data_IF_155149803446
#
_entry.id   IF_155149803446
#
_cell.length_a   1.000
_cell.length_b   1.000
_cell.length_c   1.000
_cell.angle_alpha   90.00
_cell.angle_beta   90.00
_cell.angle_gamma   90.00
#
_symmetry.space_group_name_H-M   'P 1'
#
loop_
_entity.id
_entity.type
_entity.pdbx_description
1 polymer ?
#
# COMPACT_ATOMS: atom_id res chain seq x y z
N UNK A 1 -24.95 5.11 -2.93
CA UNK A 1 -24.96 4.16 -2.08
C UNK A 1 -23.51 4.04 -1.53
N UNK A 2 -24.28 3.32 -0.37
CA UNK A 2 -23.17 3.36 1.01
C UNK A 2 -22.11 2.71 0.57
N UNK A 3 -20.69 2.79 0.18
CA UNK A 3 -19.77 2.10 0.03
C UNK A 3 -18.90 1.52 1.64
N UNK A 4 -19.46 -0.19 1.77
CA UNK A 4 -19.09 -0.50 2.85
C UNK A 4 -17.58 -0.97 2.51
N UNK A 5 -16.66 -0.93 3.09
CA UNK A 5 -15.09 -1.05 3.36
C UNK A 5 -14.66 -2.22 4.16
N UNK A 6 -14.08 -3.40 3.46
CA UNK A 6 -14.04 -4.50 4.48
C UNK A 6 -12.42 -4.21 4.76
N UNK A 7 -12.52 -4.04 6.41
CA UNK A 7 -11.76 -2.84 7.44
C UNK A 7 -10.68 -4.38 7.84
N UNK A 8 -9.46 -4.77 7.90
CA UNK A 8 -8.70 -5.74 8.50
C UNK A 8 -8.17 -4.86 9.97
N UNK A 9 -7.80 -3.96 9.91
CA UNK A 9 -7.56 -2.97 11.39
C UNK A 9 -6.94 -1.64 10.74
N UNK A 10 -7.09 -0.97 12.15
CA UNK A 10 -6.65 0.70 11.90
C UNK A 10 -5.95 0.46 13.25
N UNK A 11 -4.65 0.91 12.69
CA UNK A 11 -3.58 1.66 14.28
C UNK A 11 -2.90 2.93 13.43
N UNK A 12 -1.96 3.42 14.36
CA UNK A 12 -0.86 4.23 14.25
C UNK A 12 0.67 3.49 14.52
N UNK A 13 1.23 4.24 13.34
CA UNK A 13 2.41 3.92 13.41
C UNK A 13 3.45 4.95 12.74
N UNK A 14 4.87 4.32 12.27
CA UNK A 14 5.51 4.94 10.89
C UNK A 14 5.49 4.36 9.96
N UNK A 15 5.43 5.13 8.97
CA UNK A 15 5.63 4.37 7.15
C UNK A 15 6.95 3.90 7.37
N UNK A 16 6.99 3.07 6.86
CA UNK A 16 8.49 1.89 6.76
C UNK A 16 9.04 1.97 5.61
N UNK A 17 8.54 2.55 4.64
CA UNK A 17 8.59 2.14 3.21
C UNK A 17 8.65 3.66 2.14
N UNK A 18 9.06 3.70 1.28
CA UNK A 18 8.86 4.51 0.22
C UNK A 18 9.13 6.07 0.61
N UNK A 19 8.62 6.83 -0.22
CA UNK A 19 8.50 8.49 -0.17
C UNK A 19 8.39 8.86 0.86
N UNK A 20 7.54 8.34 1.74
CA UNK A 20 7.68 8.70 3.06
C UNK A 20 7.73 8.27 4.52
N UNK A 21 8.68 7.32 4.07
CA UNK A 21 9.68 6.74 5.34
C UNK A 21 10.22 7.61 6.33
N UNK A 22 9.47 7.09 7.92
CA UNK A 22 9.82 7.94 8.90
C UNK A 22 8.55 8.90 9.31
N UNK A 23 7.75 9.02 8.36
CA UNK A 23 6.65 9.91 8.84
C UNK A 23 5.71 8.96 9.73
N UNK A 24 5.23 9.77 10.77
CA UNK A 24 3.72 8.90 11.65
C UNK A 24 2.32 8.83 10.65
N UNK A 25 2.12 7.67 11.20
CA UNK A 25 0.82 7.44 9.92
C UNK A 25 0.12 6.57 10.67
N UNK A 26 -1.32 7.13 9.77
CA UNK A 26 -2.32 6.06 10.33
C UNK A 26 -2.42 4.78 9.24
N UNK A 27 -2.37 3.65 9.24
CA UNK A 27 -2.58 2.84 8.96
C UNK A 27 -3.96 2.15 8.76
N UNK A 28 -4.53 2.58 7.59
CA UNK A 28 -6.13 1.59 7.29
C UNK A 28 -5.97 0.28 6.43
N UNK A 29 -5.93 -1.02 6.86
CA UNK A 29 -5.66 -2.33 6.17
C UNK A 29 -6.94 -2.67 5.60
N UNK A 30 -7.42 -2.71 4.57
CA UNK A 30 -8.31 -3.40 3.77
C UNK A 30 -7.89 -5.04 3.45
N UNK A 31 -9.35 -5.97 3.72
CA UNK A 31 -9.28 -7.27 3.40
C UNK A 31 -9.59 -7.60 2.04
N UNK A 32 -9.27 -8.29 1.61
CA UNK A 32 -9.22 -9.06 0.24
C UNK A 32 -7.78 -8.71 -0.37
N UNK A 33 -7.57 -9.42 -1.50
CA UNK A 33 -6.45 -9.38 -2.09
C UNK A 33 -6.32 -10.75 -3.09
N UNK A 34 -7.20 -10.28 -4.77
CA UNK A 34 -6.72 -11.37 -5.57
C UNK A 34 -5.04 -11.77 -6.09
N UNK A 35 -4.18 -10.98 -5.76
CA UNK A 35 -3.01 -10.96 -6.68
C UNK A 35 -2.05 -12.46 -6.59
N UNK A 36 -2.27 -12.31 -5.16
CA UNK A 36 -1.30 -13.78 -4.90
C UNK A 36 -0.24 -13.75 -4.86
N UNK A 37 0.51 -12.84 -4.17
CA UNK A 37 2.17 -12.34 -4.02
C UNK A 37 3.04 -13.73 -2.79
N UNK A 38 3.70 -14.30 -4.12
CA UNK A 38 4.57 -15.33 -3.35
C UNK A 38 5.19 -14.63 -1.78
N UNK A 39 6.00 -13.62 -1.79
CA UNK A 39 5.95 -13.03 -0.76
C UNK A 39 5.61 -12.05 0.15
N UNK A 40 4.09 -11.94 0.15
CA UNK A 40 3.38 -11.01 0.88
C UNK A 40 3.60 -11.37 2.51
N UNK A 41 3.19 -10.40 2.94
CA UNK A 41 3.74 -10.09 4.51
C UNK A 41 2.58 -10.00 5.23
N UNK A 42 1.22 -10.29 4.37
CA UNK A 42 0.25 -9.61 4.69
C UNK A 42 -0.95 -10.73 4.37
N UNK A 43 -0.56 -12.36 4.13
CA UNK A 43 -1.28 -13.17 3.64
C UNK A 43 -2.23 -13.26 4.25
N UNK A 44 -2.47 -12.99 5.88
CA UNK A 44 -3.72 -13.22 6.34
C UNK A 44 -5.06 -12.36 5.94
N UNK A 45 -5.20 -11.28 5.03
CA UNK A 45 -5.80 -10.08 4.53
C UNK A 45 -6.31 -10.79 3.26
N UNK A 46 -6.06 -12.14 2.33
CA UNK A 46 -6.28 -12.30 1.12
C UNK A 46 -7.42 -12.76 0.99
N UNK A 47 -8.51 -13.35 2.22
CA UNK A 47 -9.50 -13.68 1.70
C UNK A 47 -11.16 -12.88 2.77
N UNK A 48 -11.81 -12.90 1.90
CA UNK A 48 -12.97 -12.15 2.85
C UNK A 48 -13.66 -13.60 3.52
N UNK A 49 -13.33 -14.24 4.39
CA UNK A 49 -13.84 -15.12 5.30
C UNK A 49 -15.20 -15.07 5.75
N UNK A 50 -16.33 -15.50 5.73
CA UNK A 50 -17.42 -15.23 6.57
C UNK A 50 -17.19 -15.25 7.83
N UNK A 51 -16.67 -16.44 8.44
CA UNK A 51 -16.69 -16.72 9.89
C UNK A 51 -15.40 -15.63 10.50
N UNK A 52 -14.60 -14.58 9.91
CA UNK A 52 -13.52 -13.98 10.18
C UNK A 52 -14.17 -12.31 10.50
N UNK A 53 -15.30 -12.29 10.08
CA UNK A 53 -16.13 -11.26 9.97
C UNK A 53 -16.24 -10.99 11.43
N UNK A 54 -15.87 -9.75 12.44
CA UNK A 54 -16.19 -9.01 13.34
C UNK A 54 -16.86 -7.74 13.74
N UNK A 55 -17.02 -7.23 15.32
CA UNK A 55 -17.51 -6.59 15.26
C UNK A 55 -16.21 -5.61 15.15
N UNK A 56 -16.88 -3.66 14.82
CA UNK A 56 -15.32 -3.12 14.78
C UNK A 56 -14.17 -2.82 15.64
N UNK A 57 -15.02 -2.78 17.18
CA UNK A 57 -14.42 -2.91 18.39
C UNK A 57 -13.49 -3.93 18.30
N UNK A 58 -13.17 -5.13 18.01
CA UNK A 58 -12.39 -6.17 18.04
C UNK A 58 -10.83 -6.05 17.05
N UNK A 59 -11.11 -4.69 16.10
CA UNK A 59 -10.04 -4.79 15.34
C UNK A 59 -9.53 -3.24 15.19
N UNK A 60 -9.88 -2.44 15.82
CA UNK A 60 -9.31 -0.58 16.34
C UNK A 60 -8.30 -0.71 17.31
N UNK A 61 -7.36 0.03 16.83
CA UNK A 61 -6.36 0.76 17.94
C UNK A 61 -4.72 0.25 18.27
N UNK A 62 -4.59 -0.89 17.35
CA UNK A 62 -3.76 -2.22 17.02
C UNK A 62 -3.42 -2.57 15.67
N UNK A 63 -2.35 -2.40 15.71
CA UNK A 63 -2.18 -3.82 14.61
C UNK A 63 -2.31 -5.07 14.78
N UNK A 64 -2.78 -6.01 13.93
CA UNK A 64 -3.04 -7.44 14.25
C UNK A 64 -2.32 -8.17 12.79
N UNK A 65 -2.10 -9.67 12.57
CA UNK A 65 -2.14 -10.23 12.15
C UNK A 65 -2.97 -11.65 12.10
N UNK A 66 -3.93 -10.96 12.21
CA UNK A 66 -5.44 -11.83 12.40
C UNK A 66 -6.10 -11.99 10.70
N UNK A 67 -6.53 -12.81 10.44
CA UNK A 67 -7.39 -12.40 9.10
C UNK A 67 -8.82 -12.30 9.49
N UNK A 68 -9.20 -11.63 10.67
CA UNK A 68 -10.53 -10.92 10.87
C UNK A 68 -10.66 -9.25 10.46
N UNK A 69 -12.08 -9.44 10.17
CA UNK A 69 -12.26 -8.33 9.21
C UNK A 69 -14.05 -7.65 9.96
N UNK A 70 -14.47 -6.28 9.29
CA UNK A 70 -15.69 -5.90 9.16
C UNK A 70 -15.59 -4.70 8.72
N UNK A 71 -17.19 -4.82 8.05
CA UNK A 71 -17.55 -4.18 7.08
C UNK A 71 -17.61 -2.52 7.73
N UNK A 72 -16.92 -1.01 7.57
CA UNK A 72 -17.19 -0.10 7.84
C UNK A 72 -17.37 1.04 6.62
N UNK A 73 -18.65 1.76 6.81
CA UNK A 73 -18.37 3.01 5.81
C UNK A 73 -17.41 3.93 5.96
N UNK A 74 -16.84 4.89 4.65
CA UNK A 74 -16.25 5.75 4.88
C UNK A 74 -16.47 7.06 6.31
N UNK A 75 -17.62 7.61 6.37
CA UNK A 75 -17.96 7.98 7.74
C UNK A 75 -17.45 7.29 9.05
N UNK A 76 -18.02 6.01 9.02
CA UNK A 76 -17.27 5.29 9.94
C UNK A 76 -15.78 5.30 10.28
N UNK A 77 -15.16 4.85 9.34
CA UNK A 77 -13.88 4.86 9.38
C UNK A 77 -12.71 6.21 9.62
N UNK A 78 -13.75 7.01 9.07
CA UNK A 78 -13.13 8.81 10.00
C UNK A 78 -13.40 8.89 10.90
N UNK A 79 -14.79 8.65 12.03
CA UNK A 79 -15.02 8.66 13.02
C UNK A 79 -14.07 7.42 14.04
N UNK A 80 -14.11 6.43 13.43
CA UNK A 80 -12.84 5.74 14.34
C UNK A 80 -11.59 6.11 14.43
N UNK A 81 -11.03 6.86 13.42
CA UNK A 81 -9.81 7.14 13.10
C UNK A 81 -9.47 8.70 14.47
N UNK A 82 -10.87 9.27 14.78
CA UNK A 82 -10.82 10.49 15.47
C UNK A 82 -11.01 10.23 16.62
N UNK A 83 -12.50 8.88 17.07
CA UNK A 83 -12.11 8.40 18.77
C UNK A 83 -11.09 7.89 19.02
N UNK A 84 -10.04 6.90 17.86
CA UNK A 84 -8.85 6.95 18.84
C UNK A 84 -7.85 8.04 19.15
N UNK A 85 -7.89 8.89 18.92
CA UNK A 85 -7.35 10.09 19.15
C UNK A 85 -5.49 10.60 18.75
N UNK A 86 -5.44 9.16 17.66
CA UNK A 86 -4.59 9.58 16.76
C UNK A 86 -3.95 11.24 16.49
N UNK A 87 -2.66 11.19 16.73
CA UNK A 87 -1.91 12.21 16.58
C UNK A 87 -0.97 12.65 14.86
N UNK A 88 -1.08 11.53 14.72
CA UNK A 88 -0.79 11.39 12.78
C UNK A 88 -1.82 11.95 11.51
N UNK A 89 -1.51 12.60 11.00
CA UNK A 89 -1.90 13.16 9.96
C UNK A 89 -1.79 12.83 8.60
N UNK A 90 -0.91 11.47 8.45
CA UNK A 90 -0.96 11.01 7.14
C UNK A 90 -1.73 9.41 7.33
N UNK A 91 -2.36 9.63 6.53
CA UNK A 91 -3.27 8.12 6.59
C UNK A 91 -2.93 7.10 5.40
N UNK A 92 -2.74 5.80 5.28
CA UNK A 92 -2.12 5.24 4.50
C UNK A 92 -2.96 3.88 4.12
N UNK A 93 -3.58 4.07 3.28
CA UNK A 93 -4.59 3.07 2.63
C UNK A 93 -3.96 2.18 2.30
N UNK A 94 -3.76 0.70 2.48
CA UNK A 94 -3.12 -0.62 2.42
C UNK A 94 -4.32 -1.44 2.70
N UNK A 95 -3.48 -2.99 2.58
CA UNK A 95 -4.31 -4.24 2.91
C UNK A 95 -3.80 -5.27 2.37
N UNK A 96 -4.88 -5.87 1.87
CA UNK A 96 -4.39 -7.05 0.94
C UNK A 96 -4.62 -6.07 -0.44
N UNK A 97 -5.39 -5.61 -1.37
CA UNK A 97 -5.68 -4.87 -2.56
C UNK A 97 -6.45 -3.99 -2.14
N UNK A 98 -6.08 -2.66 -1.79
CA UNK A 98 -7.08 -1.48 -1.86
C UNK A 98 -7.81 -0.94 -2.86
N UNK A 99 -7.31 -1.01 -4.13
CA UNK A 99 -7.84 -0.68 -5.46
C UNK A 99 -8.74 -1.38 -6.06
N UNK A 100 -8.96 -2.90 -5.30
CA UNK A 100 -10.08 -3.68 -5.55
C UNK A 100 -11.44 -2.92 -5.44
N UNK A 101 -11.92 -1.87 -4.61
CA UNK A 101 -12.56 -1.22 -4.25
C UNK A 101 -12.72 0.15 -4.57
N UNK A 102 -13.53 0.91 -4.66
CA UNK A 102 -13.95 1.98 -4.78
C UNK A 102 -13.87 3.15 -3.95
N UNK A 103 -12.37 3.99 -3.61
CA UNK A 103 -12.03 4.69 -2.68
C UNK A 103 -12.54 6.15 -2.38
N UNK A 104 -13.23 6.42 -3.70
CA UNK A 104 -13.64 7.82 -4.18
C UNK A 104 -14.54 8.59 -2.85
N UNK A 105 -15.25 7.72 -2.59
CA UNK A 105 -15.90 8.81 -0.72
C UNK A 105 -15.20 8.60 0.13
N UNK A 106 -13.91 7.42 0.72
CA UNK A 106 -13.75 7.43 1.57
C UNK A 106 -12.42 8.35 1.58
N UNK A 107 -11.72 8.67 0.59
CA UNK A 107 -10.19 9.44 0.15
C UNK A 107 -11.11 10.68 0.40
N UNK A 108 -12.38 10.72 -0.08
CA UNK A 108 -12.47 12.34 0.37
C UNK A 108 -13.18 13.02 1.57
N UNK A 109 -13.77 11.83 2.16
CA UNK A 109 -13.85 12.48 3.58
C UNK A 109 -12.33 11.94 4.77
N UNK A 110 -11.80 11.36 4.00
CA UNK A 110 -10.27 11.56 4.97
C UNK A 110 -9.29 12.71 4.62
N UNK A 111 -9.94 13.16 3.46
CA UNK A 111 -8.93 14.80 2.99
C UNK A 111 -10.10 15.59 3.67
N UNK A 112 -11.35 15.90 3.60
CA UNK A 112 -12.28 16.88 4.76
C UNK A 112 -12.03 16.45 5.89
N UNK A 113 -11.30 15.65 6.77
CA UNK A 113 -10.99 15.69 8.00
C UNK A 113 -9.50 16.52 8.21
N UNK A 114 -9.06 16.70 6.85
CA UNK A 114 -7.56 17.51 6.92
C UNK A 114 -6.44 16.35 6.96
N UNK A 115 -7.08 15.13 6.34
CA UNK A 115 -5.94 14.50 6.64
C UNK A 115 -5.18 14.05 5.03
N UNK A 116 -3.49 13.70 5.07
CA UNK A 116 -3.42 13.58 3.80
C UNK A 116 -3.16 12.19 3.65
N UNK A 117 -3.39 11.71 2.50
CA UNK A 117 -3.94 10.40 2.24
C UNK A 117 -3.29 9.55 1.07
N UNK A 118 -2.53 8.47 1.27
CA UNK A 118 -1.67 7.79 0.65
C UNK A 118 -2.35 6.29 0.44
N UNK A 119 -2.15 5.90 -1.17
CA UNK A 119 -2.69 4.57 -1.33
C UNK A 119 -1.48 3.79 -1.53
N UNK A 120 -1.14 2.36 -0.85
CA UNK A 120 -0.17 1.48 -1.39
C UNK A 120 -0.98 0.64 -2.29
N UNK A 121 -0.77 0.49 -3.52
CA UNK A 121 -1.41 -0.13 -4.37
C UNK A 121 -0.25 -1.25 -4.86
N UNK A 122 -0.82 -2.86 -6.22
CA UNK A 122 -0.07 -3.50 -6.64
C UNK A 122 -0.31 -2.60 -8.56
N UNK A 123 -1.10 -2.05 -8.67
CA UNK A 123 -1.45 -1.30 -9.72
C UNK A 123 -2.20 -2.32 -10.48
N UNK A 124 -2.52 -3.30 -10.04
CA UNK A 124 -3.62 -4.17 -10.99
C UNK A 124 -5.38 -4.20 -11.03
N UNK A 125 -5.51 -3.12 -10.42
CA UNK A 125 -6.82 -2.71 -10.58
C UNK A 125 -6.84 -1.04 -10.60
N UNK A 126 -7.70 -0.44 -11.11
CA UNK A 126 -8.12 0.80 -11.41
C UNK A 126 -8.16 1.68 -10.12
N UNK A 127 -7.72 3.12 -10.33
CA UNK A 127 -7.68 3.63 -9.10
C UNK A 127 -8.76 4.72 -8.75
N UNK A 128 -9.64 4.55 -8.30
CA UNK A 128 -10.74 4.97 -8.36
C UNK A 128 -11.18 6.08 -7.00
N UNK A 129 -10.12 7.26 -6.95
CA UNK A 129 -9.81 7.58 -5.24
C UNK A 129 -9.45 9.15 -5.96
N UNK A 130 -9.86 10.48 -5.26
CA UNK A 130 -9.42 11.53 -5.15
C UNK A 130 -7.93 12.02 -5.82
N UNK A 131 -8.12 12.97 -6.62
CA UNK A 131 -6.77 13.42 -7.43
C UNK A 131 -5.74 13.69 -6.13
N UNK A 132 -6.61 14.33 -4.88
CA UNK A 132 -5.24 14.47 -4.06
C UNK A 132 -4.67 14.25 -3.50
N UNK A 133 -4.99 12.51 -3.66
CA UNK A 133 -4.30 11.19 -2.96
C UNK A 133 -3.22 11.46 -3.58
N UNK A 134 -1.97 10.62 -2.59
CA UNK A 134 -1.11 10.24 -3.20
C UNK A 134 -0.46 8.72 -3.66
N UNK A 135 -0.40 8.26 -4.60
CA UNK A 135 -0.31 6.76 -4.81
C UNK A 135 0.84 6.13 -5.05
N UNK A 136 1.34 5.50 -4.01
CA UNK A 136 2.44 4.37 -4.53
C UNK A 136 2.49 3.34 -4.53
N UNK A 137 3.00 2.95 -6.31
CA UNK A 137 2.22 1.71 -7.04
C UNK A 137 3.74 1.05 -6.94
N UNK A 138 3.17 -0.35 -6.46
CA UNK A 138 3.86 -1.61 -5.70
C UNK A 138 3.91 -2.40 -6.71
N UNK A 139 4.37 -2.24 -8.05
CA UNK A 139 4.00 -3.45 -9.24
C UNK A 139 4.11 -5.22 -8.87
N UNK A 140 3.22 -5.76 -8.95
CA UNK A 140 3.32 -7.58 -8.69
C UNK A 140 3.28 -7.88 -10.06
N UNK A 141 4.47 -7.98 -10.76
CA UNK A 141 4.42 -8.67 -12.08
C UNK A 141 4.95 -10.36 -11.68
N UNK A 142 3.64 -10.72 -12.81
CA UNK A 142 3.69 -12.18 -12.75
C UNK A 142 3.28 -13.29 -11.61
N UNK A 143 2.48 -12.29 -10.81
CA UNK A 143 1.77 -13.26 -9.61
C UNK A 143 0.56 -13.85 -10.32
N UNK A 144 0.27 -14.73 -8.74
CA UNK A 144 -0.22 -16.13 -9.03
C UNK A 144 -1.52 -15.95 -9.51
N UNK A 145 -2.22 -14.31 -9.50
CA UNK A 145 -3.46 -13.96 -9.65
C UNK A 145 -3.55 -13.88 -11.10
N UNK A 146 -2.48 -13.72 -11.76
CA UNK A 146 -2.37 -13.60 -13.26
C UNK A 146 -2.66 -12.13 -13.56
N UNK A 147 -2.69 -11.05 -12.45
CA UNK A 147 -3.19 -9.39 -13.70
C UNK A 147 -2.11 -9.24 -13.85
N UNK A 148 -2.57 -8.54 -14.70
CA UNK A 148 -1.51 -7.00 -14.92
C UNK A 148 -1.28 -5.84 -14.70
N UNK A 149 -0.66 -5.32 -14.74
CA UNK A 149 -0.28 -3.76 -14.24
C UNK A 149 -0.99 -2.72 -15.20
N UNK A 150 -2.01 -1.98 -14.74
CA UNK A 150 -2.88 -1.19 -15.64
C UNK A 150 -1.80 0.19 -15.81
N UNK A 151 -1.77 0.54 -17.25
CA UNK A 151 -1.48 1.86 -17.41
C UNK A 151 -2.00 3.15 -16.75
N UNK A 152 -3.23 2.83 -16.83
CA UNK A 152 -3.52 4.20 -15.96
C UNK A 152 -3.24 4.17 -14.70
N UNK A 153 -3.25 3.25 -14.14
CA UNK A 153 -2.27 2.98 -12.53
C UNK A 153 -0.87 3.40 -12.43
N UNK A 154 -0.32 3.38 -13.80
CA UNK A 154 1.07 3.15 -13.64
C UNK A 154 1.05 5.17 -13.76
N UNK A 155 -0.04 5.80 -14.55
CA UNK A 155 0.27 6.72 -15.27
C UNK A 155 0.04 7.96 -14.02
N UNK A 156 -1.02 7.52 -13.28
CA UNK A 156 -1.98 8.00 -12.09
C UNK A 156 -0.87 8.19 -10.55
N UNK A 157 0.29 6.94 -10.49
CA UNK A 157 0.93 7.04 -9.35
C UNK A 157 2.18 8.17 -9.27
N UNK A 158 2.60 8.32 -8.14
CA UNK A 158 3.67 9.43 -7.98
C UNK A 158 4.52 8.86 -7.72
N UNK A 159 4.40 7.33 -7.62
CA UNK A 159 5.45 6.58 -6.60
C UNK A 159 5.34 5.24 -7.24
N UNK A 160 7.04 4.92 -7.82
CA UNK A 160 6.40 3.71 -8.26
C UNK A 160 7.43 2.93 -7.20
N UNK A 161 7.36 1.88 -6.38
CA UNK A 161 8.17 1.18 -5.44
C UNK A 161 8.21 -0.23 -5.59
N UNK A 162 9.71 -0.47 -6.47
CA UNK A 162 9.63 -1.85 -7.33
C UNK A 162 10.19 -2.92 -6.19
N UNK A 163 9.60 -3.85 -5.80
CA UNK A 163 10.38 -4.98 -5.13
C UNK A 163 11.59 -5.74 -6.35
N UNK A 164 12.67 -5.72 -5.66
CA UNK A 164 13.64 -6.66 -6.32
C UNK A 164 14.50 -7.50 -5.47
N UNK A 165 14.84 -8.62 -5.73
CA UNK A 165 15.74 -9.79 -5.65
C UNK A 165 16.63 -9.78 -6.57
N UNK A 166 16.89 -9.53 -7.67
CA UNK A 166 17.58 -10.24 -8.76
C UNK A 166 17.74 -8.92 -10.35
N UNK A 167 18.65 -9.03 -11.04
CA UNK A 167 18.37 -8.11 -12.09
C UNK A 167 17.19 -8.39 -13.20
N UNK A 168 17.18 -9.63 -13.28
CA UNK A 168 15.37 -9.72 -14.08
C UNK A 168 14.93 -8.78 -13.37
N UNK A 169 14.44 -8.22 -11.82
CA UNK A 169 13.45 -7.28 -11.57
C UNK A 169 13.86 -5.72 -11.94
N UNK A 170 14.91 -5.34 -12.34
CA UNK A 170 15.58 -4.30 -12.76
C UNK A 170 14.92 -3.96 -14.74
N UNK A 171 15.12 -5.07 -15.64
CA UNK A 171 14.69 -5.10 -16.23
C UNK A 171 12.99 -5.55 -16.68
N UNK A 172 12.69 -5.96 -15.62
CA UNK A 172 10.81 -5.88 -15.63
C UNK A 172 10.63 -4.27 -15.67
N UNK A 173 11.00 -3.80 -14.11
CA UNK A 173 11.09 -2.36 -14.13
C UNK A 173 11.44 -1.41 -15.22
N UNK A 174 12.59 -1.43 -15.98
CA UNK A 174 12.83 -1.21 -16.98
C UNK A 174 11.63 -0.87 -18.40
N UNK A 175 11.12 -2.53 -18.41
CA UNK A 175 9.50 -2.49 -19.35
C UNK A 175 8.96 -1.63 -18.97
N UNK A 176 8.26 -1.71 -17.75
CA UNK A 176 7.54 -0.89 -17.30
C UNK A 176 7.61 0.67 -17.24
N UNK A 177 8.58 0.93 -17.40
CA UNK A 177 8.45 2.56 -17.29
C UNK A 177 8.89 3.40 -18.59
N UNK A 178 9.30 2.03 -19.38
CA UNK A 178 9.35 2.74 -20.60
C UNK A 178 7.41 2.74 -21.76
N UNK A 179 6.53 1.85 -21.06
CA UNK A 179 5.51 2.46 -21.10
C UNK A 179 4.81 3.42 -20.50
N UNK A 180 5.58 4.12 -19.72
CA UNK A 180 4.69 5.21 -18.60
C UNK A 180 5.53 7.12 -19.38
N UNK A 181 4.57 7.81 -20.41
CA UNK A 181 4.81 8.72 -20.49
C UNK A 181 5.56 9.62 -19.46
N UNK A 182 4.86 9.38 -18.31
CA UNK A 182 5.30 10.50 -17.37
C UNK A 182 6.26 9.94 -16.37
N UNK A 183 7.05 8.62 -16.89
CA UNK A 183 8.33 8.18 -15.86
C UNK A 183 9.07 9.17 -15.12
N UNK A 184 9.61 10.03 -16.13
CA UNK A 184 10.34 10.78 -15.36
C UNK A 184 10.36 12.19 -14.35
N UNK A 185 8.71 12.20 -13.87
CA UNK A 185 7.97 13.05 -12.89
C UNK A 185 7.74 11.87 -11.83
N UNK A 186 8.30 10.59 -11.63
CA UNK A 186 7.79 10.08 -10.74
C UNK A 186 9.24 9.66 -10.23
N UNK A 187 8.73 9.27 -8.51
CA UNK A 187 9.75 8.87 -7.26
C UNK A 187 9.60 6.88 -7.84
N UNK A 188 11.20 6.81 -8.12
CA UNK A 188 11.12 5.44 -8.33
C UNK A 188 12.43 4.75 -6.81
N UNK A 189 11.35 3.94 -6.80
CA UNK A 189 11.92 3.36 -5.41
C UNK A 189 12.33 2.15 -5.18
N UNK A 190 13.34 0.88 -5.19
CA UNK A 190 13.92 -0.16 -5.42
C UNK A 190 13.73 -0.84 -3.54
N UNK A 191 12.95 -1.58 -3.60
CA UNK A 191 12.84 -2.42 -2.51
C UNK A 191 13.05 -3.85 -2.05
N UNK A 192 14.01 -4.42 -1.74
CA UNK A 192 14.71 -5.50 -1.24
C UNK A 192 14.26 -6.61 -0.99
N UNK A 193 13.68 -7.42 -1.87
CA UNK A 193 12.78 -8.48 -1.22
C UNK A 193 13.29 -8.90 0.30
N UNK A 194 12.54 -9.67 1.14
CA UNK A 194 12.94 -10.45 2.66
C UNK A 194 14.26 -9.77 2.77
N UNK A 195 14.52 -8.27 2.95
CA UNK A 195 15.91 -7.78 3.33
C UNK A 195 17.55 -8.63 2.96
N UNK A 196 17.27 -9.62 1.90
CA UNK A 196 18.08 -10.35 1.20
C UNK A 196 19.22 -9.91 0.96
N UNK A 197 20.92 -10.18 1.56
CA UNK A 197 21.94 -9.11 1.73
C UNK A 197 21.97 -9.04 -0.12
N UNK A 198 22.23 -9.82 -0.69
CA UNK A 198 22.24 -9.54 -2.54
C UNK A 198 21.23 -8.51 -2.71
N UNK A 199 20.21 -8.93 -3.03
CA UNK A 199 19.03 -8.55 -3.01
C UNK A 199 18.99 -6.12 -2.92
N UNK A 200 19.86 -6.69 -1.38
CA UNK A 200 19.86 -5.13 -1.29
C UNK A 200 21.14 -4.67 -1.86
N UNK A 201 22.32 -5.21 -1.73
CA UNK A 201 23.51 -4.59 -2.74
C UNK A 201 23.15 -4.34 -3.87
N UNK A 202 22.28 -5.54 -4.54
CA UNK A 202 21.56 -4.99 -6.05
C UNK A 202 20.85 -3.69 -5.86
N UNK A 203 19.89 -3.13 -4.86
CA UNK A 203 18.94 -2.01 -4.90
C UNK A 203 20.02 -0.97 -4.76
N UNK A 204 21.22 -1.01 -4.07
CA UNK A 204 21.71 0.08 -3.81
C UNK A 204 22.55 0.76 -4.49
N UNK A 205 22.94 -0.35 -5.65
CA UNK A 205 23.80 -0.49 -6.41
C UNK A 205 23.38 0.30 -7.54
N UNK A 206 22.40 0.06 -8.25
CA UNK A 206 21.23 0.49 -9.09
C UNK A 206 20.66 1.83 -8.41
N UNK A 207 19.81 1.95 -7.28
CA UNK A 207 19.95 3.14 -6.89
C UNK A 207 20.84 4.24 -7.08
N UNK A 208 22.27 4.25 -6.81
CA UNK A 208 23.25 5.45 -7.10
C UNK A 208 23.30 5.32 -8.71
N UNK A 209 23.75 4.19 -9.42
CA UNK A 209 23.58 4.76 -10.98
C UNK A 209 22.69 5.48 -11.85
N UNK A 210 21.37 5.49 -11.22
CA UNK A 210 20.24 5.59 -11.82
C UNK A 210 19.39 6.89 -10.89
N UNK A 211 20.34 7.36 -9.91
CA UNK A 211 19.77 8.24 -9.06
C UNK A 211 18.57 8.23 -8.30
N UNK A 212 18.01 6.74 -8.22
CA UNK A 212 16.71 6.68 -7.72
C UNK A 212 16.98 6.03 -6.15
N UNK A 213 15.87 5.79 -5.08
CA UNK A 213 15.35 5.77 -3.87
C UNK A 213 15.53 4.57 -4.02
N UNK A 214 16.75 3.78 -2.47
CA UNK A 214 15.90 2.88 -1.71
C UNK A 214 15.08 3.10 -1.06
N UNK A 215 14.41 2.13 -0.92
CA UNK A 215 13.09 1.98 0.65
C UNK A 215 13.47 0.41 0.57
N UNK A 216 13.83 0.85 2.24
CA UNK A 216 13.88 -0.57 2.73
C UNK A 216 12.98 -0.69 3.65
N UNK A 217 12.23 -1.71 4.52
CA UNK A 217 11.29 -1.92 5.40
C UNK A 217 11.25 -1.79 6.67
N UNK A 218 11.55 -0.30 6.88
CA UNK A 218 12.26 0.44 8.25
C UNK A 218 11.50 -0.34 9.51
N UNK A 219 10.11 -1.01 9.15
CA UNK A 219 9.57 -1.55 10.78
C UNK A 219 10.15 -2.63 10.95
N UNK A 220 10.76 -3.31 10.08
CA UNK A 220 11.54 -4.86 9.89
C UNK A 220 12.64 -4.55 11.15
N UNK A 221 13.55 -3.27 10.51
CA UNK A 221 14.09 -2.84 11.39
C UNK A 221 14.78 -2.54 12.85
N UNK A 222 12.87 -2.01 13.28
CA UNK A 222 12.93 -1.68 14.26
C UNK A 222 11.75 -1.50 15.23
N UNK A 223 11.95 -3.18 14.55
CA UNK A 223 10.50 -4.27 15.50
C UNK A 223 9.25 -3.24 15.65
N UNK A 224 8.72 -2.51 14.87
CA UNK A 224 7.26 -1.62 15.09
C UNK A 224 6.39 -1.99 14.16
N UNK A 225 5.07 -1.76 14.52
CA UNK A 225 3.95 -2.21 13.66
C UNK A 225 3.87 -1.70 12.02
#
# INVERSE_FOLDING_TARGET
MNNQYPVNEIFQSIQGEGYFTGVPAIFVRLQGCPVGCAWCDTQHTWELAADKQVAPDRLLGRASSSANWCRMSAEQIVAAIADLGYSARHVVLTGGEPCQYDLLALTRQLLLAGLAVQIETSGTFPIQADAACWVTLSPKIGMRGGFNILDEALFRAQEIKHPVAMEKHIHELDHLLARCPNAAEKVIALQPISQQPRATQLAIRVCIERNWRLSVQLHKYLHVD
#
